data_IF_930694791314
#
_entry.id   IF_930694791314
#
_cell.length_a   1.000
_cell.length_b   1.000
_cell.length_c   1.000
_cell.angle_alpha   90.00
_cell.angle_beta   90.00
_cell.angle_gamma   90.00
#
_symmetry.space_group_name_H-M   'P 1'
#
loop_
_entity.id
_entity.type
_entity.pdbx_description
1 polymer ?
#
# COMPACT_ATOMS: atom_id res chain seq x y z
N UNK A 1 10.03 20.12 5.50
CA UNK A 1 9.39 18.88 5.79
C UNK A 1 8.91 17.69 4.92
N UNK A 2 8.65 16.27 5.02
CA UNK A 2 8.63 15.80 4.19
C UNK A 2 6.93 15.59 3.63
N UNK A 3 6.99 15.66 2.44
CA UNK A 3 5.51 16.11 1.72
C UNK A 3 5.18 14.55 0.87
N UNK A 4 3.87 14.29 0.99
CA UNK A 4 2.93 13.33 0.41
C UNK A 4 2.73 14.09 -1.09
N UNK A 5 2.42 13.43 -1.87
CA UNK A 5 2.00 13.85 -3.57
C UNK A 5 1.57 12.42 -4.20
N UNK A 6 0.64 12.48 -4.35
CA UNK A 6 -0.10 11.27 -5.29
C UNK A 6 0.09 11.55 -6.37
N UNK A 7 0.55 12.12 -7.34
CA UNK A 7 0.31 12.73 -8.83
C UNK A 7 -0.65 12.53 -9.32
N UNK A 8 -0.95 12.45 -10.50
CA UNK A 8 -2.21 12.29 -10.98
C UNK A 8 -2.75 10.55 -10.56
N UNK A 9 -4.07 10.58 -10.16
CA UNK A 9 -4.97 9.44 -10.01
C UNK A 9 -5.89 9.67 -10.24
N UNK A 10 -6.73 8.99 -10.29
CA UNK A 10 -8.34 8.95 -10.71
C UNK A 10 -8.65 8.48 -9.55
N UNK A 11 -9.52 9.63 -9.37
CA UNK A 11 -10.83 9.71 -8.24
C UNK A 11 -11.84 8.62 -7.29
N UNK A 12 -11.60 7.42 -8.48
CA UNK A 12 -11.95 6.45 -7.92
C UNK A 12 -10.82 5.42 -6.74
N UNK A 13 -9.47 5.75 -7.26
CA UNK A 13 -8.01 5.03 -6.59
C UNK A 13 -7.03 5.67 -5.92
N UNK A 14 -7.78 7.23 -5.49
CA UNK A 14 -6.77 8.21 -4.34
C UNK A 14 -6.03 7.41 -3.30
N UNK A 15 -7.22 6.72 -2.51
CA UNK A 15 -6.90 6.17 -1.30
C UNK A 15 -6.08 5.32 -1.60
N UNK A 16 -5.67 4.21 -2.12
CA UNK A 16 -4.93 3.23 -2.45
C UNK A 16 -3.67 4.36 -2.68
N UNK A 17 -3.61 4.80 -3.19
CA UNK A 17 -2.44 5.69 -4.15
C UNK A 17 -1.66 6.60 -2.69
N UNK A 18 -2.73 7.73 -1.91
CA UNK A 18 -2.19 8.10 -0.68
C UNK A 18 -1.43 6.65 0.19
N UNK A 19 -2.24 5.66 0.60
CA UNK A 19 -1.35 4.73 1.41
C UNK A 19 0.23 4.13 0.49
N UNK A 20 -0.34 4.16 -0.66
CA UNK A 20 1.19 3.00 -1.12
C UNK A 20 2.23 4.26 -1.36
N UNK A 21 1.85 5.97 -1.42
CA UNK A 21 3.59 6.41 -1.41
C UNK A 21 3.48 6.69 -0.13
N UNK A 22 2.81 6.72 0.95
CA UNK A 22 2.49 6.96 2.55
C UNK A 22 3.71 5.99 2.59
N UNK A 23 3.35 4.17 2.57
CA UNK A 23 4.82 3.26 2.86
C UNK A 23 5.92 3.68 2.25
N UNK A 24 5.79 4.20 1.15
CA UNK A 24 6.78 4.10 0.25
C UNK A 24 7.57 4.94 0.90
N UNK A 25 7.30 6.47 1.41
CA UNK A 25 8.43 7.51 2.52
C UNK A 25 8.54 7.35 3.48
N UNK A 26 7.41 6.24 4.28
CA UNK A 26 8.01 5.95 6.08
C UNK A 26 8.52 4.71 5.70
N UNK A 27 9.23 3.79 4.79
CA UNK A 27 9.76 2.67 4.94
C UNK A 27 10.88 2.69 6.20
N UNK A 28 10.60 1.55 6.78
CA UNK A 28 11.58 1.53 7.67
C UNK A 28 12.19 2.36 9.13
N UNK A 29 10.85 3.56 8.95
CA UNK A 29 10.89 4.81 9.72
C UNK A 29 9.71 4.25 10.88
N UNK A 30 8.76 3.95 10.55
CA UNK A 30 7.28 3.84 11.32
C UNK A 30 6.65 2.68 11.08
N UNK A 31 5.89 1.57 12.06
CA UNK A 31 5.88 0.38 11.95
C UNK A 31 4.32 0.60 11.14
N UNK A 32 4.03 -0.50 9.81
CA UNK A 32 3.31 -0.73 8.96
C UNK A 32 1.57 -0.17 9.85
N UNK A 33 1.57 -0.57 11.02
CA UNK A 33 0.17 -0.59 11.10
C UNK A 33 -0.49 1.38 11.80
N UNK A 34 0.72 1.78 12.29
CA UNK A 34 0.76 3.53 12.57
C UNK A 34 0.49 3.90 10.53
N UNK A 35 1.38 3.59 9.62
CA UNK A 35 0.94 4.05 7.79
C UNK A 35 -0.42 3.45 7.90
N UNK A 36 -1.01 2.28 7.96
CA UNK A 36 -2.22 2.10 7.84
C UNK A 36 -3.39 2.99 8.09
N UNK A 37 -3.29 3.07 9.76
CA UNK A 37 -3.98 4.37 10.54
C UNK A 37 -3.64 5.55 10.03
N UNK A 38 -3.02 6.45 9.95
CA UNK A 38 -2.56 7.58 9.59
C UNK A 38 -3.28 7.57 8.39
N UNK A 39 -3.08 6.72 7.14
CA UNK A 39 -3.46 6.68 6.06
C UNK A 39 -4.83 6.73 5.97
N UNK A 40 -5.61 6.02 6.46
CA UNK A 40 -7.37 6.11 7.03
C UNK A 40 -7.95 7.04 6.93
N UNK A 41 -7.09 7.62 8.10
CA UNK A 41 -7.83 9.03 8.59
C UNK A 41 -7.77 10.27 7.78
N UNK A 42 -6.49 10.52 6.90
CA UNK A 42 -6.56 11.32 5.99
C UNK A 42 -6.95 11.06 4.36
N UNK A 43 -7.40 9.47 3.99
CA UNK A 43 -8.44 9.11 3.43
C UNK A 43 -9.43 9.54 3.62
N UNK A 44 -10.52 9.65 4.93
CA UNK A 44 -11.27 9.66 5.47
C UNK A 44 -11.86 11.62 5.22
N UNK A 45 -10.51 12.11 5.56
CA UNK A 45 -10.80 13.51 5.65
C UNK A 45 -11.19 14.03 3.94
N UNK A 46 -9.87 13.37 2.89
CA UNK A 46 -10.00 13.97 1.55
C UNK A 46 -10.88 13.34 1.21
N UNK A 47 -11.59 12.11 1.31
CA UNK A 47 -13.40 11.86 1.06
C UNK A 47 -14.43 13.13 1.21
N UNK A 48 -14.38 13.88 2.50
CA UNK A 48 -15.63 14.30 2.83
C UNK A 48 -14.90 15.93 1.84
N UNK A 49 -13.58 16.05 1.20
CA UNK A 49 -13.67 17.50 0.82
C UNK A 49 -13.91 16.88 -0.70
N UNK A 50 -13.40 16.23 -0.79
CA UNK A 50 -13.52 15.84 -2.94
C UNK A 50 -15.35 15.21 -3.22
N UNK A 51 -16.03 15.15 -1.81
CA UNK A 51 -17.26 15.32 -2.19
C UNK A 51 -18.06 16.71 -1.92
N UNK A 52 -16.98 17.95 -0.98
CA UNK A 52 -17.64 19.34 -1.21
C UNK A 52 -17.13 19.84 -2.76
N UNK A 53 -16.12 19.48 -2.84
CA UNK A 53 -15.69 19.62 -4.62
C UNK A 53 -16.48 19.23 -5.43
N UNK A 54 -17.32 18.33 -5.11
CA UNK A 54 -18.32 17.40 -6.06
C UNK A 54 -16.85 16.55 -7.33
N UNK A 55 -16.76 16.05 -7.01
CA UNK A 55 -15.76 14.82 -7.66
C UNK A 55 -15.96 13.85 -8.13
N UNK A 56 -16.39 13.34 -9.47
CA UNK A 56 -16.87 12.35 -9.50
C UNK A 56 -15.39 11.04 -9.54
N UNK A 57 -15.92 9.78 -9.74
CA UNK A 57 -15.15 8.63 -9.50
C UNK A 57 -14.23 8.65 -10.92
N UNK A 58 -14.70 8.99 -11.99
CA UNK A 58 -14.16 9.27 -13.23
C UNK A 58 -12.66 10.51 -13.20
N UNK A 59 -13.13 11.15 -12.49
CA UNK A 59 -12.31 12.31 -12.47
C UNK A 59 -10.89 12.45 -12.68
N UNK A 60 -9.75 13.41 -12.39
CA UNK A 60 -8.42 12.96 -12.09
C UNK A 60 -8.09 13.79 -10.76
N UNK A 61 -7.54 13.35 -10.05
CA UNK A 61 -6.84 14.63 -8.69
C UNK A 61 -5.53 14.35 -8.46
N UNK A 62 -5.08 15.44 -8.20
CA UNK A 62 -3.49 15.06 -7.59
C UNK A 62 -3.70 15.91 -6.06
N UNK A 63 -3.68 15.13 -5.21
CA UNK A 63 -3.25 15.57 -3.76
C UNK A 63 -1.75 15.61 -3.33
N UNK A 64 -1.44 16.47 -2.40
CA UNK A 64 -0.27 16.89 -1.56
C UNK A 64 -0.81 17.45 -0.34
N UNK A 65 0.30 17.06 0.57
CA UNK A 65 0.18 17.24 2.02
C UNK A 65 1.41 17.15 2.91
N UNK A 66 1.80 18.14 3.62
CA UNK A 66 3.00 17.91 4.20
C UNK A 66 2.51 17.12 5.37
N UNK A 67 3.59 16.44 6.23
CA UNK A 67 3.36 15.85 7.51
C UNK A 67 5.12 15.96 8.24
N UNK A 68 4.80 14.88 9.74
CA UNK A 68 5.68 14.82 10.52
C UNK A 68 5.76 13.63 11.15
N UNK A 69 7.05 13.43 11.82
CA UNK A 69 6.74 11.74 12.29
C UNK A 69 7.26 12.26 13.60
N UNK A 70 6.38 12.01 14.71
CA UNK A 70 6.67 12.51 16.18
C UNK A 70 6.67 10.74 16.61
N UNK A 71 7.13 10.87 17.86
CA UNK A 71 6.90 9.77 18.48
C UNK A 71 6.42 8.29 17.89
N UNK A 72 7.21 8.08 16.58
CA UNK A 72 6.57 6.50 15.83
C UNK A 72 4.76 7.12 14.98
N UNK A 73 4.40 8.16 15.49
CA UNK A 73 3.24 9.01 14.63
C UNK A 73 3.12 9.90 13.45
N UNK A 74 2.18 9.66 12.23
CA UNK A 74 2.43 10.92 11.46
C UNK A 74 1.72 11.68 12.23
N UNK A 75 1.86 12.69 11.81
CA UNK A 75 1.02 14.13 12.17
C UNK A 75 0.92 15.04 11.18
N UNK A 76 -0.27 14.95 10.48
CA UNK A 76 -0.42 15.89 8.80
C UNK A 76 -0.34 17.52 8.88
N UNK A 77 0.15 17.89 8.47
CA UNK A 77 -0.25 19.66 8.17
C UNK A 77 -2.11 19.80 7.48
N UNK A 78 -2.49 19.90 7.45
CA UNK A 78 -4.08 20.20 6.79
C UNK A 78 -3.66 21.80 6.42
N UNK A 79 -3.21 22.40 6.61
CA UNK A 79 -3.21 23.77 6.81
C UNK A 79 -2.07 24.00 4.91
N UNK A 80 -1.36 23.01 5.09
CA UNK A 80 -0.63 22.89 3.61
C UNK A 80 -0.98 21.78 2.29
N UNK A 81 -2.12 21.35 2.93
CA UNK A 81 -3.08 20.41 1.68
C UNK A 81 -3.57 21.00 0.68
N UNK A 82 -3.15 20.68 -0.20
CA UNK A 82 -2.99 21.33 -1.98
C UNK A 82 -3.70 19.73 -2.56
N UNK A 83 -5.24 20.04 -3.56
CA UNK A 83 -5.61 18.98 -4.25
C UNK A 83 -5.88 20.28 -5.15
N UNK A 84 -5.57 19.15 -6.66
CA UNK A 84 -5.92 19.67 -7.89
C UNK A 84 -6.86 19.02 -7.97
N UNK A 85 -8.01 19.21 -9.46
CA UNK A 85 -9.42 18.26 -9.53
C UNK A 85 -9.01 18.60 -11.17
N UNK A 86 -9.51 17.58 -11.86
CA UNK A 86 -9.35 17.36 -13.39
C UNK A 86 -10.58 17.00 -13.53
N UNK A 87 -11.49 17.45 -14.34
CA UNK A 87 -12.85 16.79 -14.78
C UNK A 87 -12.68 15.99 -15.83
N UNK A 88 -13.33 15.25 -15.82
CA UNK A 88 -13.50 14.05 -16.99
C UNK A 88 -13.30 14.85 -18.17
N UNK A 89 -14.91 16.17 -17.65
CA UNK A 89 -15.35 16.49 -19.55
C UNK A 89 -14.40 17.79 -19.48
N UNK A 90 -13.83 17.91 -18.66
CA UNK A 90 -12.34 19.02 -19.35
C UNK A 90 -11.29 18.58 -19.93
N UNK A 91 -10.72 17.25 -19.34
CA UNK A 91 -9.16 17.10 -19.45
C UNK A 91 -9.97 15.27 -19.99
N UNK A 92 -10.43 14.73 -20.94
CA UNK A 92 -10.87 13.31 -21.04
C UNK A 92 -9.71 12.67 -21.43
N UNK A 93 -8.74 13.27 -22.03
CA UNK A 93 -7.33 12.05 -22.56
C UNK A 93 -6.67 12.07 -21.11
N UNK A 94 -6.75 12.41 -20.20
CA UNK A 94 -5.87 12.38 -19.09
C UNK A 94 -6.64 11.32 -18.35
N UNK A 95 -8.50 11.32 -18.05
CA UNK A 95 -9.26 10.40 -17.30
C UNK A 95 -8.85 9.24 -18.42
N UNK A 96 -9.14 9.30 -19.00
CA UNK A 96 -8.59 8.06 -20.40
C UNK A 96 -7.42 7.60 -19.58
N UNK A 97 -6.01 8.09 -19.99
CA UNK A 97 -4.61 7.04 -19.60
C UNK A 97 -4.87 7.18 -18.20
N UNK A 98 -5.73 8.20 -17.11
CA UNK A 98 -5.42 7.42 -15.65
C UNK A 98 -6.52 6.22 -15.55
N UNK A 99 -7.58 5.98 -16.55
CA UNK A 99 -8.21 4.39 -16.21
C UNK A 99 -7.60 3.68 -16.75
N UNK A 100 -6.47 3.62 -17.35
CA UNK A 100 -5.96 2.60 -18.25
C UNK A 100 -4.72 1.99 -16.74
N UNK A 101 -4.20 2.93 -16.41
CA UNK A 101 -3.53 3.06 -15.34
C UNK A 101 -4.06 2.18 -14.20
N UNK A 102 -4.97 2.39 -13.75
CA UNK A 102 -5.81 1.74 -12.46
C UNK A 102 -6.13 0.13 -13.04
N UNK A 103 -6.54 0.10 -14.48
CA UNK A 103 -7.06 -1.29 -14.72
C UNK A 103 -5.49 -2.39 -14.48
N UNK A 104 -4.49 -1.51 -15.12
CA UNK A 104 -2.99 -2.17 -15.31
C UNK A 104 -3.10 -2.30 -13.45
N UNK A 105 -3.68 -1.47 -12.48
CA UNK A 105 -2.80 -1.65 -11.11
C UNK A 105 -3.60 -2.66 -10.80
N UNK A 106 -5.23 -2.90 -11.01
CA UNK A 106 -5.95 -4.29 -11.02
C UNK A 106 -5.35 -5.60 -11.62
N UNK A 107 -4.87 -5.43 -12.39
CA UNK A 107 -4.18 -6.49 -13.13
C UNK A 107 -2.64 -7.36 -12.41
N UNK A 108 -1.96 -6.45 -12.07
CA UNK A 108 -0.89 -6.12 -11.20
C UNK A 108 -1.20 -6.84 -9.70
N UNK A 109 -2.41 -6.46 -9.08
CA UNK A 109 -2.55 -6.82 -7.75
C UNK A 109 -3.28 -8.27 -7.85
N UNK A 110 -4.09 -8.84 -9.05
CA UNK A 110 -4.70 -10.04 -9.27
C UNK A 110 -3.17 -10.82 -9.10
N UNK A 111 -1.83 -10.85 -9.84
CA UNK A 111 -0.76 -11.45 -10.07
C UNK A 111 -0.03 -11.65 -8.56
N UNK A 112 0.40 -10.25 -7.87
CA UNK A 112 0.67 -10.08 -6.74
C UNK A 112 -0.22 -11.46 -5.75
N UNK A 113 -1.13 -11.20 -5.59
CA UNK A 113 -2.27 -12.59 -5.05
C UNK A 113 -1.83 -14.04 -5.37
N UNK A 114 -1.83 -14.26 -6.69
CA UNK A 114 -1.24 -15.21 -7.06
C UNK A 114 0.25 -15.61 -6.60
N UNK A 115 1.22 -14.74 -6.73
CA UNK A 115 2.36 -14.98 -6.34
C UNK A 115 2.98 -14.89 -4.53
N UNK A 116 1.26 -14.42 -3.84
CA UNK A 116 1.18 -14.78 -2.18
C UNK A 116 0.80 -15.94 -2.14
N UNK A 117 0.01 -16.66 -2.83
CA UNK A 117 -0.18 -17.95 -2.43
C UNK A 117 0.56 -18.98 -3.06
N UNK A 118 1.58 -18.95 -4.23
CA UNK A 118 2.15 -19.59 -4.36
C UNK A 118 3.66 -19.35 -3.37
N UNK A 119 3.99 -18.23 -2.92
CA UNK A 119 4.78 -18.43 -1.15
C UNK A 119 3.86 -19.03 -0.08
N UNK A 120 3.31 -19.06 0.18
CA UNK A 120 2.51 -19.73 1.06
C UNK A 120 3.07 -21.11 1.37
N UNK A 121 2.21 -21.68 -0.14
CA UNK A 121 2.70 -23.11 -0.48
C UNK A 121 3.96 -23.30 -0.43
N UNK A 122 5.26 -22.55 -0.76
CA UNK A 122 6.49 -22.48 -0.54
C UNK A 122 7.11 -23.02 0.99
N UNK A 123 6.40 -22.29 1.55
CA UNK A 123 6.61 -22.23 3.13
C UNK A 123 6.35 -23.14 3.52
N UNK A 124 4.95 -23.75 3.02
CA UNK A 124 4.43 -24.80 4.07
C UNK A 124 5.06 -26.62 3.42
N UNK A 125 5.43 -25.82 2.29
CA UNK A 125 6.54 -27.47 1.50
C UNK A 125 7.37 -27.11 2.54
N UNK A 126 8.72 -26.03 2.35
CA UNK A 126 9.74 -25.84 3.75
C UNK A 126 9.60 -26.43 4.37
N UNK A 127 8.48 -26.25 6.02
CA UNK A 127 8.42 -27.02 7.07
C UNK A 127 8.08 -28.24 7.05
N UNK A 128 7.59 -28.78 6.25
CA UNK A 128 7.43 -30.33 5.52
C UNK A 128 8.97 -30.98 5.45
N UNK A 129 9.51 -30.50 4.96
CA UNK A 129 10.76 -31.01 4.33
C UNK A 129 11.36 -30.27 5.36
N UNK A 130 11.55 -29.82 6.46
CA UNK A 130 12.53 -29.68 7.43
C UNK A 130 11.62 -30.80 8.33
N UNK A 131 10.54 -30.71 9.14
CA UNK A 131 10.34 -31.72 9.88
C UNK A 131 10.98 -33.34 9.79
N UNK A 132 10.93 -33.65 8.40
CA UNK A 132 11.18 -35.32 7.49
C UNK A 132 12.94 -35.20 7.85
N UNK A 133 13.44 -34.23 7.71
CA UNK A 133 14.98 -34.21 8.21
C UNK A 133 14.94 -34.51 8.89
N UNK A 134 14.68 -33.52 10.35
CA UNK A 134 13.91 -34.15 11.83
C UNK A 134 14.63 -34.91 12.12
N UNK A 135 13.17 -36.20 11.49
CA UNK A 135 12.53 -37.54 11.82
C UNK A 135 13.73 -38.43 11.68
N UNK A 136 14.65 -37.97 10.21
CA UNK A 136 15.53 -38.68 9.69
C UNK A 136 17.22 -38.90 10.55
N UNK A 137 17.21 -37.83 11.04
CA UNK A 137 18.49 -37.28 11.88
C UNK A 137 18.22 -38.20 13.04
N UNK A 138 17.01 -38.19 14.01
CA UNK A 138 16.72 -39.11 14.87
C UNK A 138 16.52 -40.24 14.74
N UNK A 139 16.18 -40.79 13.53
CA UNK A 139 15.75 -42.29 13.67
C UNK A 139 17.27 -43.30 13.18
N UNK A 140 18.04 -42.37 12.21
CA UNK A 140 19.15 -42.90 10.96
C UNK A 140 20.19 -42.54 11.50
N UNK A 141 20.47 -41.45 12.27
CA UNK A 141 21.43 -40.75 12.41
C UNK A 141 22.24 -40.57 14.10
N UNK A 142 23.85 -40.05 14.12
CA UNK A 142 24.05 -39.67 15.46
C UNK A 142 24.31 -38.48 15.24
N UNK A 143 23.48 -37.45 14.20
CA UNK A 143 23.29 -35.97 14.26
C UNK A 143 22.75 -35.46 14.99
N UNK A 144 23.72 -34.18 15.37
CA UNK A 144 23.08 -33.03 16.81
C UNK A 144 21.40 -33.22 15.94
N UNK A 145 20.93 -33.09 17.33
CA UNK A 145 19.52 -32.83 17.36
C UNK A 145 18.97 -31.19 16.85
N UNK A 146 17.89 -30.42 16.33
CA UNK A 146 17.78 -29.33 16.81
C UNK A 146 17.65 -28.96 18.24
N UNK A 147 16.66 -29.63 19.02
CA UNK A 147 16.04 -29.40 20.79
C UNK A 147 17.74 -29.95 21.72
N UNK A 148 18.64 -30.29 21.34
CA UNK A 148 20.16 -30.15 21.83
C UNK A 148 20.85 -28.92 21.60
N UNK A 149 20.40 -28.17 20.80
CA UNK A 149 21.20 -26.88 21.03
C UNK A 149 20.93 -25.90 22.17
#
# INVERSE_FOLDING_TARGET
MPRLSTGFVRANGYANKVRKVLFALTRGKIVPENVVRASAQLNQYLFDKLQELNVKKEDVVRISIGFSIKSGEIEWNYDSLQIEVYKKEEEEKLAEAMEEVEESERALEAIINELSNLSEKLKELSEEVSQIVETLKREHTSLKLEFEK
#
